data_IF_541166382462
#
_entry.id   IF_541166382462
#
_cell.length_a   1.000
_cell.length_b   1.000
_cell.length_c   1.000
_cell.angle_alpha   90.00
_cell.angle_beta   90.00
_cell.angle_gamma   90.00
#
_symmetry.space_group_name_H-M   'P 1'
#
loop_
_entity.id
_entity.type
_entity.pdbx_description
1 polymer ?
#
# COMPACT_ATOMS: atom_id res chain seq x y z
N UNK A 1 -50.24 -23.39 -1.73
CA UNK A 1 -48.73 -22.74 -1.99
C UNK A 1 -48.35 -21.60 -2.25
N UNK A 2 -48.05 -20.72 -0.86
CA UNK A 2 -48.51 -19.89 -0.55
C UNK A 2 -47.39 -18.27 -1.25
N UNK A 3 -47.99 -17.83 -1.82
CA UNK A 3 -47.17 -17.04 -3.09
C UNK A 3 -46.66 -15.93 -2.00
N UNK A 4 -46.56 -15.40 -0.72
CA UNK A 4 -46.45 -14.99 -0.16
C UNK A 4 -44.92 -15.15 0.66
N UNK A 5 -44.73 -16.44 0.97
CA UNK A 5 -43.60 -16.99 1.49
C UNK A 5 -42.17 -17.34 0.47
N UNK A 6 -43.06 -17.39 -0.83
CA UNK A 6 -42.20 -17.66 -1.80
C UNK A 6 -41.38 -16.08 -2.25
N UNK A 7 -42.24 -15.24 -2.25
CA UNK A 7 -41.33 -13.54 -2.37
C UNK A 7 -40.63 -13.38 -0.77
N UNK A 8 -41.39 -13.75 0.04
CA UNK A 8 -40.44 -12.99 1.44
C UNK A 8 -39.28 -14.04 1.70
N UNK A 9 -38.77 -15.28 1.00
CA UNK A 9 -37.67 -16.25 0.41
C UNK A 9 -37.05 -15.71 -0.77
N UNK A 10 -37.26 -15.14 -1.14
CA UNK A 10 -36.56 -14.62 -2.54
C UNK A 10 -35.83 -13.16 -1.80
N UNK A 11 -36.48 -12.42 -1.26
CA UNK A 11 -36.35 -10.96 -0.90
C UNK A 11 -34.83 -11.21 0.36
N UNK A 12 -35.59 -12.55 1.02
CA UNK A 12 -34.04 -12.78 2.23
C UNK A 12 -33.07 -13.27 1.59
N UNK A 13 -33.31 -14.05 0.77
CA UNK A 13 -32.05 -14.81 -0.15
C UNK A 13 -31.30 -13.14 -1.16
N UNK A 14 -31.75 -12.76 -1.86
CA UNK A 14 -31.51 -11.46 -2.50
C UNK A 14 -30.42 -10.67 -1.19
N UNK A 15 -31.09 -10.15 -0.14
CA UNK A 15 -30.61 -9.36 0.99
C UNK A 15 -29.44 -10.29 1.47
N UNK A 16 -29.38 -11.73 1.75
CA UNK A 16 -28.26 -11.90 1.95
C UNK A 16 -27.23 -12.02 1.39
N UNK A 17 -27.52 -12.41 -0.44
CA UNK A 17 -26.33 -12.12 -1.34
C UNK A 17 -25.74 -10.48 -1.39
N UNK A 18 -26.78 -9.76 -1.51
CA UNK A 18 -26.17 -8.17 -1.15
C UNK A 18 -25.22 -8.05 -0.51
N UNK A 19 -25.43 -8.52 1.12
CA UNK A 19 -24.53 -8.25 1.93
C UNK A 19 -22.87 -9.01 1.57
N UNK A 20 -23.13 -10.13 0.69
CA UNK A 20 -21.50 -10.55 1.00
C UNK A 20 -21.22 -10.43 -0.36
N UNK A 21 -21.25 -9.27 -1.04
CA UNK A 21 -20.76 -8.41 -2.12
C UNK A 21 -19.60 -7.35 -1.39
N UNK A 22 -20.11 -7.07 -0.44
CA UNK A 22 -19.15 -5.64 0.01
C UNK A 22 -17.70 -6.38 1.20
N UNK A 23 -17.69 -7.28 0.98
CA UNK A 23 -16.12 -7.85 1.62
C UNK A 23 -15.30 -8.02 1.00
N UNK A 24 -14.95 -7.77 0.12
CA UNK A 24 -14.10 -7.41 -0.81
C UNK A 24 -12.70 -6.31 0.01
N UNK A 25 -12.31 -7.26 0.48
CA UNK A 25 -10.67 -6.83 1.28
C UNK A 25 -9.61 -5.98 0.20
N UNK A 26 -9.71 -5.35 -0.11
CA UNK A 26 -8.74 -4.10 -0.73
C UNK A 26 -7.56 -4.31 0.40
N UNK A 27 -7.02 -5.25 -0.07
CA UNK A 27 -5.39 -5.05 0.26
C UNK A 27 -4.25 -3.74 -0.01
N UNK A 28 -4.69 -2.86 0.87
CA UNK A 28 -3.96 -1.56 0.82
C UNK A 28 -2.50 -1.65 1.38
N UNK A 29 -1.72 -0.53 1.00
CA UNK A 29 -0.32 -0.41 1.59
C UNK A 29 -0.17 -0.44 2.98
N UNK A 30 0.94 -0.95 3.81
CA UNK A 30 1.04 -1.00 4.85
C UNK A 30 1.68 0.41 5.59
N UNK A 31 0.57 1.07 6.36
CA UNK A 31 1.08 2.19 6.98
C UNK A 31 2.03 2.41 8.50
N UNK A 32 2.54 3.07 8.12
CA UNK A 32 3.26 3.11 10.18
C UNK A 32 3.50 4.27 10.48
N UNK A 33 3.92 4.83 11.46
CA UNK A 33 3.59 6.16 12.10
C UNK A 33 4.43 6.25 13.54
N UNK A 34 5.13 6.71 13.45
CA UNK A 34 5.64 7.55 14.73
C UNK A 34 5.50 9.12 15.12
N UNK A 35 5.15 9.68 15.94
CA UNK A 35 5.39 10.69 16.59
C UNK A 35 6.44 10.79 18.02
N UNK A 36 6.72 12.06 18.14
CA UNK A 36 7.14 12.55 19.33
C UNK A 36 6.53 12.47 20.43
N UNK A 37 6.30 12.37 21.71
CA UNK A 37 5.20 11.89 22.71
C UNK A 37 5.77 13.15 23.22
N UNK A 38 6.70 14.25 23.43
CA UNK A 38 6.96 15.61 24.19
C UNK A 38 6.21 16.42 23.20
N UNK A 39 5.70 16.35 22.32
CA UNK A 39 5.21 17.73 21.29
C UNK A 39 3.54 17.77 21.50
N UNK A 40 3.41 19.19 21.54
CA UNK A 40 2.37 19.63 21.59
C UNK A 40 1.65 20.28 20.52
N UNK A 41 1.07 19.19 19.55
CA UNK A 41 0.56 19.71 18.13
C UNK A 41 -0.76 20.94 18.22
N UNK A 42 -1.07 20.79 19.25
CA UNK A 42 -1.61 21.57 19.27
C UNK A 42 -1.29 23.69 19.03
N UNK A 43 0.33 23.42 19.83
CA UNK A 43 0.40 24.56 19.39
C UNK A 43 0.95 25.10 18.51
N UNK A 44 0.76 24.32 17.16
CA UNK A 44 1.30 24.40 15.80
C UNK A 44 0.16 25.32 15.14
N UNK A 45 0.69 26.33 14.26
CA UNK A 45 -0.81 26.90 13.29
C UNK A 45 -0.53 27.32 12.34
N UNK A 46 0.52 27.04 11.89
CA UNK A 46 1.02 26.97 10.14
C UNK A 46 2.02 25.91 9.96
N UNK A 47 1.89 25.92 8.75
CA UNK A 47 2.72 24.95 7.55
C UNK A 47 3.33 25.18 6.75
N UNK A 48 4.75 24.74 6.59
CA UNK A 48 5.08 24.74 4.69
C UNK A 48 5.67 23.80 4.17
N UNK A 49 6.58 23.87 3.27
CA UNK A 49 7.29 22.51 2.80
C UNK A 49 8.85 23.01 2.55
N UNK A 50 9.59 21.94 2.74
CA UNK A 50 11.02 21.45 2.20
C UNK A 50 10.61 22.31 0.77
N UNK A 51 12.09 22.86 0.40
CA UNK A 51 12.01 23.53 -1.01
C UNK A 51 13.57 23.54 -0.82
N UNK A 52 14.26 22.39 -1.69
CA UNK A 52 13.52 21.71 -3.06
C UNK A 52 13.32 19.89 -1.85
N UNK A 53 11.78 19.83 -1.89
CA UNK A 53 11.19 18.69 -1.34
C UNK A 53 12.63 16.90 -1.97
N UNK A 54 12.41 16.03 -1.10
CA UNK A 54 13.04 15.23 -1.15
C UNK A 54 12.74 14.27 -2.44
N UNK A 55 11.82 14.55 -2.83
CA UNK A 55 10.95 13.99 -4.12
C UNK A 55 11.00 14.53 -5.45
N UNK A 56 11.66 15.80 -5.35
CA UNK A 56 12.08 16.79 -6.70
C UNK A 56 13.22 16.18 -7.07
N UNK A 57 13.42 16.39 -8.38
CA UNK A 57 14.62 16.27 -9.41
C UNK A 57 14.96 18.07 -9.50
N UNK A 58 16.49 17.69 -9.85
CA UNK A 58 16.84 18.60 -9.99
C UNK A 58 16.68 19.74 -11.14
N UNK A 59 16.59 20.67 -10.53
CA UNK A 59 15.83 22.37 -11.16
C UNK A 59 14.35 22.50 -11.16
N UNK A 60 13.84 21.16 -10.98
CA UNK A 60 12.13 21.31 -11.31
C UNK A 60 11.31 20.23 -10.11
N UNK A 61 10.11 20.88 -9.60
CA UNK A 61 9.07 19.88 -9.01
C UNK A 61 8.49 18.52 -9.89
N UNK A 62 8.97 17.76 -9.33
CA UNK A 62 8.00 16.21 -9.86
C UNK A 62 6.62 16.00 -9.84
N UNK A 63 5.81 15.28 -10.55
CA UNK A 63 4.69 15.28 -10.46
C UNK A 63 4.10 14.39 -9.38
N UNK A 64 4.91 13.60 -8.46
CA UNK A 64 4.75 13.15 -7.49
C UNK A 64 4.71 14.17 -6.15
N UNK A 65 5.78 15.03 -6.61
CA UNK A 65 5.68 15.90 -4.63
C UNK A 65 4.51 17.01 -5.57
N UNK A 66 3.89 17.66 -6.51
CA UNK A 66 3.18 17.99 -6.47
C UNK A 66 1.64 17.48 -5.88
N UNK A 67 1.15 16.35 -6.39
CA UNK A 67 0.24 15.87 -5.73
C UNK A 67 0.43 15.34 -4.33
N UNK A 68 1.33 15.06 -4.08
CA UNK A 68 1.73 14.48 -2.53
C UNK A 68 1.88 16.00 -2.07
N UNK A 69 2.08 17.20 -2.14
CA UNK A 69 1.91 19.05 -1.82
C UNK A 69 0.59 18.91 -1.54
N UNK A 70 -0.34 18.41 -2.51
CA UNK A 70 -1.76 19.47 -3.04
C UNK A 70 -2.63 18.41 -1.55
N UNK A 71 -2.44 16.58 -1.40
CA UNK A 71 -2.73 16.05 -0.51
C UNK A 71 -2.32 16.57 0.71
N UNK A 72 -1.84 16.97 0.82
CA UNK A 72 -0.83 17.03 2.47
C UNK A 72 -1.45 18.02 2.63
N UNK A 73 -1.37 19.33 1.86
CA UNK A 73 -2.48 20.81 2.18
C UNK A 73 -3.69 20.47 2.88
N UNK A 74 -4.33 19.83 1.45
CA UNK A 74 -5.65 19.62 2.12
C UNK A 74 -5.66 18.97 3.16
N UNK A 75 -5.42 17.69 3.80
CA UNK A 75 -5.64 17.06 5.01
C UNK A 75 -4.73 18.36 6.05
N UNK A 76 -3.74 18.91 6.32
CA UNK A 76 -3.31 20.24 6.37
C UNK A 76 -4.63 20.93 6.95
N UNK A 77 -4.64 22.08 5.81
CA UNK A 77 -5.93 23.33 6.33
C UNK A 77 -7.16 22.24 7.15
N UNK A 78 -7.91 21.18 6.60
CA UNK A 78 -8.68 20.28 7.59
C UNK A 78 -8.55 20.00 8.62
N UNK A 79 -7.42 20.39 9.27
CA UNK A 79 -7.27 20.25 10.49
C UNK A 79 -6.49 21.36 11.36
N UNK A 80 -7.36 22.22 10.67
CA UNK A 80 -7.37 23.40 10.82
C UNK A 80 -5.97 24.87 11.05
N UNK A 81 -4.61 23.85 10.56
CA UNK A 81 -3.36 24.28 10.23
C UNK A 81 -3.65 25.63 8.90
N UNK A 82 -2.44 26.57 8.71
CA UNK A 82 -2.99 27.98 7.60
C UNK A 82 -1.54 27.13 7.13
N UNK A 83 -1.39 27.70 5.36
CA UNK A 83 -0.15 27.12 5.02
C UNK A 83 0.64 28.50 4.99
N UNK A 84 2.17 28.83 5.28
CA UNK A 84 2.77 29.55 5.12
C UNK A 84 3.89 29.58 4.59
N UNK A 85 4.32 30.24 3.81
CA UNK A 85 5.75 30.02 2.97
C UNK A 85 6.73 30.70 3.70
N UNK A 86 6.56 31.63 4.63
CA UNK A 86 7.36 32.65 4.86
C UNK A 86 8.07 31.88 6.02
N UNK A 87 7.42 32.00 7.24
CA UNK A 87 7.66 31.39 8.67
C UNK A 87 6.24 30.04 9.28
N UNK A 88 6.56 28.81 8.61
CA UNK A 88 6.49 28.01 9.34
C UNK A 88 6.14 27.72 10.25
N UNK A 89 5.50 27.09 11.00
CA UNK A 89 5.53 26.19 12.53
C UNK A 89 6.44 24.80 11.95
N UNK A 90 5.60 24.21 11.25
CA UNK A 90 5.93 22.84 10.72
C UNK A 90 6.40 22.79 9.05
N UNK A 91 7.17 22.14 9.14
CA UNK A 91 7.74 21.86 7.79
C UNK A 91 7.55 20.84 7.32
N UNK A 92 6.93 20.44 6.37
CA UNK A 92 6.39 18.92 5.57
C UNK A 92 7.76 18.40 4.41
N UNK A 93 8.29 17.43 4.68
CA UNK A 93 8.98 17.06 3.23
C UNK A 93 8.51 15.24 3.24
N UNK A 94 8.56 15.16 2.24
CA UNK A 94 8.02 13.77 1.18
C UNK A 94 9.65 12.95 0.66
N UNK A 95 9.98 11.57 1.25
CA UNK A 95 10.87 10.74 1.07
C UNK A 95 10.35 10.13 -0.39
N UNK A 96 10.55 9.48 -1.09
CA UNK A 96 10.21 8.44 -2.17
C UNK A 96 11.66 7.28 -2.11
N UNK A 97 11.50 5.92 -2.22
CA UNK A 97 12.20 4.75 -1.99
C UNK A 97 11.82 4.01 -3.02
N UNK A 98 12.46 3.47 -4.10
CA UNK A 98 12.06 1.94 -4.66
C UNK A 98 12.98 0.85 -4.88
N UNK A 99 12.41 0.09 -4.41
CA UNK A 99 13.27 -1.04 -3.98
C UNK A 99 13.14 -2.54 -4.90
N UNK A 100 13.93 -2.87 -5.76
CA UNK A 100 13.78 -4.22 -6.27
C UNK A 100 13.84 -5.59 -5.52
N UNK A 101 12.47 -6.36 -5.56
CA UNK A 101 12.60 -7.40 -4.70
C UNK A 101 12.69 -8.36 -5.48
N UNK A 102 13.38 -9.82 -5.24
CA UNK A 102 13.35 -10.74 -5.70
C UNK A 102 12.20 -12.01 -4.89
N UNK A 103 10.96 -12.46 -5.59
CA UNK A 103 10.15 -13.26 -4.60
C UNK A 103 10.99 -14.81 -5.09
N UNK A 104 11.44 -15.54 -4.23
CA UNK A 104 11.73 -16.90 -5.00
C UNK A 104 10.24 -18.00 -4.66
N UNK A 105 9.79 -18.65 -5.29
CA UNK A 105 8.96 -19.38 -4.57
C UNK A 105 9.05 -20.69 -4.89
N UNK A 106 9.13 -21.69 -4.26
CA UNK A 106 9.51 -23.03 -4.54
C UNK A 106 8.33 -24.00 -3.79
N UNK A 107 8.03 -25.09 -4.65
CA UNK A 107 6.59 -25.83 -5.27
C UNK A 107 6.90 -26.35 -5.45
N UNK A 108 6.50 -27.71 -4.19
CA UNK A 108 6.43 -29.13 -5.17
C UNK A 108 5.65 -29.55 -6.12
N UNK A 109 5.98 -29.69 -7.35
CA UNK A 109 5.86 -30.48 -8.07
C UNK A 109 5.87 -32.00 -8.19
N UNK A 110 4.58 -32.71 -8.59
CA UNK A 110 4.27 -33.96 -8.76
C UNK A 110 4.01 -34.48 -10.12
N UNK A 111 5.07 -35.14 -10.92
CA UNK A 111 4.78 -35.11 -12.41
C UNK A 111 4.56 -36.89 -12.28
N UNK A 112 3.54 -37.53 -12.37
CA UNK A 112 3.28 -39.06 -12.51
C UNK A 112 2.91 -39.25 -13.91
N UNK A 113 3.77 -40.44 -14.15
CA UNK A 113 4.20 -40.89 -15.81
C UNK A 113 3.61 -42.65 -14.83
N UNK A 114 2.51 -42.95 -15.81
CA UNK A 114 2.23 -44.16 -16.03
C UNK A 114 2.81 -45.31 -17.07
N UNK A 115 3.40 -46.01 -16.57
CA UNK A 115 4.26 -47.27 -17.74
C UNK A 115 3.58 -48.12 -17.48
N UNK A 116 3.27 -49.04 -19.04
CA UNK A 116 2.89 -50.62 -18.79
C UNK A 116 4.54 -51.44 -19.59
N UNK A 117 4.72 -52.16 -18.73
CA UNK A 117 5.63 -53.53 -19.19
C UNK A 117 4.53 -54.37 -19.33
N UNK A 118 5.17 -55.15 -19.92
CA UNK A 118 4.39 -56.62 -20.45
C UNK A 118 4.95 -57.52 -19.24
N UNK A 119 6.41 -57.68 -18.74
CA UNK A 119 6.27 -58.44 -17.42
C UNK A 119 6.12 -58.22 -16.04
N UNK A 120 5.86 -56.57 -15.74
CA UNK A 120 5.67 -56.33 -14.50
C UNK A 120 4.30 -55.47 -14.19
N UNK A 121 3.47 -55.35 -15.48
CA UNK A 121 2.35 -54.92 -15.51
C UNK A 121 2.27 -53.12 -15.11
N UNK A 122 1.43 -52.18 -14.87
CA UNK A 122 1.09 -51.60 -14.62
C UNK A 122 1.67 -50.62 -13.27
N UNK A 123 2.77 -50.27 -13.17
CA UNK A 123 3.45 -48.68 -12.35
C UNK A 123 3.81 -47.62 -12.75
N UNK A 124 3.52 -46.58 -11.88
CA UNK A 124 3.45 -45.39 -11.79
C UNK A 124 4.91 -44.83 -11.08
N UNK A 125 6.00 -44.02 -11.55
CA UNK A 125 6.74 -43.45 -10.92
C UNK A 125 6.48 -42.03 -10.31
N UNK A 126 6.61 -41.47 -9.27
CA UNK A 126 6.69 -40.33 -8.95
C UNK A 126 8.05 -39.49 -8.69
N UNK A 127 8.19 -38.99 -9.58
CA UNK A 127 9.76 -38.18 -9.24
C UNK A 127 8.91 -37.11 -8.45
N UNK A 128 9.12 -36.56 -6.77
CA UNK A 128 9.27 -35.34 -6.43
C UNK A 128 10.65 -34.33 -7.06
N UNK A 129 9.92 -33.38 -7.95
CA UNK A 129 10.55 -32.08 -8.11
C UNK A 129 10.01 -30.83 -7.43
N UNK A 130 10.95 -29.52 -7.11
CA UNK A 130 11.10 -28.92 -6.58
C UNK A 130 10.71 -27.64 -7.89
N UNK A 131 9.74 -27.17 -8.26
CA UNK A 131 9.52 -25.92 -9.32
C UNK A 131 9.69 -24.62 -8.68
N UNK A 132 10.74 -24.44 -8.84
CA UNK A 132 11.49 -23.06 -8.54
C UNK A 132 10.92 -21.71 -9.60
N UNK A 133 9.71 -20.82 -8.68
CA UNK A 133 9.54 -19.66 -9.59
C UNK A 133 9.83 -18.20 -9.16
N UNK A 134 10.87 -17.54 -9.85
CA UNK A 134 11.39 -16.29 -9.47
C UNK A 134 10.70 -14.74 -9.90
N UNK A 135 10.14 -14.56 -9.38
CA UNK A 135 9.02 -13.17 -9.36
C UNK A 135 9.94 -11.96 -9.00
N UNK A 136 10.57 -11.18 -9.57
CA UNK A 136 10.37 -9.45 -9.57
C UNK A 136 9.70 -8.45 -9.42
N UNK A 137 9.57 -8.00 -8.31
CA UNK A 137 8.78 -6.92 -7.92
C UNK A 137 8.91 -5.35 -7.25
N UNK A 138 9.09 -4.56 -7.84
CA UNK A 138 9.16 -3.36 -7.11
C UNK A 138 8.78 -3.02 -5.74
N UNK A 139 8.79 -2.77 -4.82
CA UNK A 139 8.23 -2.31 -3.63
C UNK A 139 9.11 -0.85 -3.47
N UNK A 140 7.84 -0.04 -3.73
CA UNK A 140 7.80 1.66 -2.50
C UNK A 140 7.79 2.02 -1.08
N UNK A 141 8.26 2.55 -0.86
CA UNK A 141 8.26 2.72 -0.03
C UNK A 141 8.16 4.59 -0.16
N UNK A 142 7.21 5.29 0.60
CA UNK A 142 7.04 6.68 0.56
C UNK A 142 6.63 6.82 2.45
N UNK A 143 7.74 8.07 2.12
CA UNK A 143 7.96 8.60 3.98
C UNK A 143 7.63 10.01 3.63
N UNK A 144 6.97 10.47 4.77
CA UNK A 144 6.45 11.84 4.72
C UNK A 144 7.02 12.39 6.54
N UNK A 145 7.38 13.36 6.58
CA UNK A 145 8.44 13.64 7.86
C UNK A 145 7.71 15.32 7.84
N UNK A 146 7.15 15.19 9.30
CA UNK A 146 6.85 16.61 9.69
C UNK A 146 7.86 17.33 11.04
N UNK A 147 8.26 18.35 10.37
CA UNK A 147 9.59 18.89 11.30
C UNK A 147 9.05 20.11 12.09
N UNK A 148 9.70 20.35 13.20
CA UNK A 148 9.01 21.59 13.78
C UNK A 148 10.19 22.72 13.11
N UNK A 149 9.97 23.39 12.93
CA UNK A 149 10.67 24.30 11.88
C UNK A 149 11.30 25.59 13.05
N UNK A 150 10.99 26.11 14.11
CA UNK A 150 12.14 26.64 15.26
C UNK A 150 12.65 25.57 15.98
N UNK A 151 12.76 24.50 15.99
CA UNK A 151 13.96 23.28 16.96
C UNK A 151 14.51 22.43 15.99
N UNK A 152 13.94 22.71 14.29
CA UNK A 152 14.51 21.67 13.55
C UNK A 152 14.82 20.31 13.83
N UNK A 153 13.46 19.91 14.48
CA UNK A 153 13.43 18.64 14.92
C UNK A 153 12.38 17.84 14.12
N UNK A 154 12.62 16.73 14.03
CA UNK A 154 11.59 15.95 13.34
C UNK A 154 10.25 15.43 14.61
N UNK A 155 9.20 15.49 14.36
CA UNK A 155 7.87 15.83 15.63
C UNK A 155 7.18 14.75 15.22
N UNK A 156 6.86 14.13 13.99
CA UNK A 156 6.06 13.12 13.18
C UNK A 156 6.68 12.59 11.86
N UNK A 157 6.57 11.27 11.58
CA UNK A 157 6.97 10.37 10.37
C UNK A 157 6.25 9.61 9.97
N UNK A 158 5.84 9.10 8.82
CA UNK A 158 4.75 8.65 8.27
C UNK A 158 4.92 7.79 7.16
N UNK A 159 5.36 6.49 7.16
CA UNK A 159 5.60 5.46 6.16
C UNK A 159 4.23 4.70 5.45
N UNK A 160 4.33 4.56 4.29
CA UNK A 160 3.38 3.60 3.65
C UNK A 160 4.11 2.99 2.60
N UNK A 161 4.08 1.33 2.76
CA UNK A 161 5.13 0.74 2.00
C UNK A 161 3.92 -0.28 1.45
N UNK A 162 4.32 -0.50 -0.33
CA UNK A 162 3.71 -1.38 -1.08
C UNK A 162 4.25 -1.91 -2.45
N UNK A 163 3.66 -2.37 -2.84
CA UNK A 163 3.97 -2.99 -4.28
C UNK A 163 3.52 -1.85 -5.14
N UNK A 164 4.75 -1.59 -6.44
CA UNK A 164 4.38 -0.33 -6.83
C UNK A 164 4.25 -1.57 -8.56
N UNK A 165 3.01 -1.31 -8.97
CA UNK A 165 2.89 -2.20 -10.14
C UNK A 165 2.69 -0.76 -11.21
N UNK A 166 3.78 -1.13 -12.11
CA UNK A 166 3.46 -0.29 -13.57
C UNK A 166 2.01 -0.81 -14.16
N UNK A 167 1.26 0.33 -14.18
CA UNK A 167 -0.17 0.06 -15.13
C UNK A 167 0.77 0.76 -16.36
N UNK A 168 0.86 -0.30 -17.30
CA UNK A 168 0.79 -0.06 -19.12
C UNK A 168 -0.25 0.97 -19.89
N UNK A 169 -0.28 1.56 -19.42
CA UNK A 169 -1.24 2.51 -20.55
C UNK A 169 -1.21 1.97 -21.93
#
# INVERSE_FOLDING_TARGET
MNLRHCRQRLLLACSLLSLLVVAGCASGPTIRSNVDPGVDFKSFRTFGFFEPLATDREGYQSLISQQLVASAERELLARGLQRSDTSPDLLVNFSANLDQRLRVTQTPAVHSRNFHSHRRGFYSTWPMYQQTEVRQYTKGTLGIDIVDAARRQLVWEGFALGRVTQRTT
#
